data_IF_470388457760
#
_entry.id   IF_470388457760
#
_cell.length_a   1.000
_cell.length_b   1.000
_cell.length_c   1.000
_cell.angle_alpha   90.00
_cell.angle_beta   90.00
_cell.angle_gamma   90.00
#
_symmetry.space_group_name_H-M   'P 1'
#
loop_
_entity.id
_entity.type
_entity.pdbx_description
1 polymer ?
#
# COMPACT_ATOMS: atom_id res chain seq x y z
N UNK A 1 -1.75 15.21 2.28
CA UNK A 1 -1.89 15.73 0.64
C UNK A 1 -3.17 16.08 0.53
N UNK A 2 -3.64 16.42 -0.80
CA UNK A 2 -5.02 16.18 -1.22
C UNK A 2 -5.94 15.15 -1.47
N UNK A 3 -7.42 15.26 -0.92
CA UNK A 3 -8.26 13.55 -1.20
C UNK A 3 -7.26 12.59 -0.80
N UNK A 4 -6.85 13.01 0.62
CA UNK A 4 -6.15 11.81 1.55
C UNK A 4 -7.23 11.63 2.36
N UNK A 5 -7.49 10.03 2.72
CA UNK A 5 -8.50 10.23 4.01
C UNK A 5 -7.91 8.93 4.68
N UNK A 6 -7.53 9.61 6.06
CA UNK A 6 -6.99 8.90 7.32
C UNK A 6 -7.98 8.56 8.25
N UNK A 7 -8.06 6.91 8.63
CA UNK A 7 -8.70 6.66 9.60
C UNK A 7 -8.59 5.89 10.28
N UNK A 8 -8.30 5.89 11.87
CA UNK A 8 -7.94 4.87 12.48
C UNK A 8 -6.23 4.29 12.69
N UNK A 9 -5.84 5.58 11.98
CA UNK A 9 -4.29 4.64 11.80
C UNK A 9 -3.13 5.99 12.21
N UNK A 10 -2.19 5.16 12.49
CA UNK A 10 -0.73 6.42 12.35
C UNK A 10 0.53 6.32 11.35
N UNK A 11 0.44 7.90 11.45
CA UNK A 11 1.65 8.03 10.07
C UNK A 11 2.68 8.40 10.92
N UNK A 12 4.23 7.68 11.21
CA UNK A 12 5.38 7.99 11.22
C UNK A 12 5.74 9.28 10.50
N UNK A 13 6.79 9.83 11.15
CA UNK A 13 8.11 10.61 10.79
C UNK A 13 7.88 10.77 9.18
N UNK A 14 8.54 11.76 8.35
CA UNK A 14 8.93 12.08 7.12
C UNK A 14 8.09 11.11 6.51
N UNK A 15 6.89 10.86 6.65
CA UNK A 15 6.30 9.48 5.76
C UNK A 15 5.31 10.54 5.21
N UNK A 16 5.47 10.29 3.45
CA UNK A 16 4.23 10.53 2.72
C UNK A 16 3.01 9.97 2.43
N UNK A 17 2.02 10.85 2.36
CA UNK A 17 0.56 10.47 1.70
C UNK A 17 0.22 11.75 0.71
N UNK A 18 0.49 11.38 -0.46
CA UNK A 18 0.43 12.69 -1.11
C UNK A 18 -0.77 12.66 -1.68
N UNK A 19 -1.69 11.81 -2.23
CA UNK A 19 -2.79 11.97 -3.41
C UNK A 19 -3.68 11.47 -3.08
N UNK A 20 -4.96 11.62 -3.78
CA UNK A 20 -6.00 10.21 -3.84
C UNK A 20 -5.82 8.87 -2.97
N UNK A 21 -5.70 8.86 -1.72
CA UNK A 21 -5.89 7.79 -1.20
C UNK A 21 -6.47 7.25 0.22
N UNK A 22 -6.97 6.19 0.73
CA UNK A 22 -7.99 5.89 1.66
C UNK A 22 -7.01 4.99 2.61
N UNK A 23 -6.63 5.46 3.91
CA UNK A 23 -5.32 4.75 4.93
C UNK A 23 -6.53 4.75 6.17
N UNK A 24 -7.05 3.39 6.29
CA UNK A 24 -8.07 3.22 7.25
C UNK A 24 -7.33 1.93 8.29
N UNK A 25 -7.26 2.09 9.29
CA UNK A 25 -6.72 0.78 10.19
C UNK A 25 -5.42 0.28 9.78
N UNK A 26 -4.73 1.78 10.05
CA UNK A 26 -2.98 1.22 9.63
C UNK A 26 -2.16 1.83 10.24
N UNK A 27 -1.11 1.25 10.79
CA UNK A 27 0.49 1.71 11.34
C UNK A 27 1.29 1.78 10.31
N UNK A 28 1.65 3.43 10.01
CA UNK A 28 3.05 3.26 9.18
C UNK A 28 4.04 4.03 10.15
N UNK A 29 5.39 3.67 9.76
CA UNK A 29 6.48 3.81 10.03
C UNK A 29 6.99 4.65 9.61
N UNK A 30 8.36 5.43 9.88
CA UNK A 30 9.03 6.70 9.16
C UNK A 30 9.85 6.59 7.83
N UNK A 31 9.76 7.67 7.74
CA UNK A 31 10.22 7.55 5.76
C UNK A 31 9.25 6.40 4.96
N UNK A 32 8.05 6.48 5.22
CA UNK A 32 7.39 5.54 4.15
C UNK A 32 6.61 6.54 2.83
N UNK A 33 6.89 5.85 2.18
CA UNK A 33 6.02 6.96 0.47
C UNK A 33 5.16 5.98 0.59
N UNK A 34 3.97 6.63 0.71
CA UNK A 34 2.47 6.06 -0.12
C UNK A 34 2.29 6.73 -1.28
N UNK A 35 2.09 5.92 -2.59
CA UNK A 35 2.05 6.30 -3.70
C UNK A 35 0.50 6.75 -4.04
N UNK A 36 0.44 7.67 -5.07
CA UNK A 36 -1.11 8.05 -5.30
C UNK A 36 -2.15 7.04 -5.26
N UNK A 37 -3.21 7.21 -5.29
CA UNK A 37 -4.05 6.27 -5.49
C UNK A 37 -4.08 4.77 -4.70
N UNK A 38 -2.99 4.70 -3.47
CA UNK A 38 -3.20 3.79 -2.45
C UNK A 38 -4.11 3.22 -1.94
N UNK A 39 -4.92 2.37 -1.69
CA UNK A 39 -6.08 2.22 -0.77
C UNK A 39 -5.43 0.77 0.37
N UNK A 40 -6.02 1.00 1.44
CA UNK A 40 -5.56 0.09 2.33
C UNK A 40 -7.34 -0.64 2.68
N UNK A 41 -7.58 -1.84 2.17
CA UNK A 41 -8.88 -2.74 2.46
C UNK A 41 -8.83 -2.98 3.39
N UNK A 42 -9.09 -2.42 4.42
CA UNK A 42 -9.52 -2.92 6.04
C UNK A 42 -10.61 -3.40 6.48
N UNK A 43 -11.53 -3.54 5.40
CA UNK A 43 -12.91 -4.41 5.56
C UNK A 43 -13.29 -5.86 5.05
N UNK A 44 -13.59 -6.54 5.52
CA UNK A 44 -14.19 -7.86 4.50
C UNK A 44 -15.74 -7.81 4.25
N UNK A 45 -16.13 -7.40 4.65
CA UNK A 45 -17.95 -6.94 4.92
C UNK A 45 -18.30 -7.54 6.02
N UNK A 46 -17.79 -7.86 7.17
CA UNK A 46 -17.97 -7.73 8.61
C UNK A 46 -17.02 -7.37 9.76
N UNK A 47 -15.81 -7.42 9.23
CA UNK A 47 -14.80 -7.51 10.50
C UNK A 47 -13.65 -6.41 9.57
N UNK A 48 -13.10 -5.71 10.75
CA UNK A 48 -11.82 -4.64 10.12
C UNK A 48 -10.58 -5.42 10.38
N UNK A 49 -9.18 -5.11 9.72
CA UNK A 49 -8.08 -5.74 9.70
C UNK A 49 -7.19 -4.48 9.78
N UNK A 50 -6.27 -5.07 10.37
CA UNK A 50 -4.81 -3.91 10.46
C UNK A 50 -4.03 -3.87 9.33
N UNK A 51 -3.15 -3.13 8.94
CA UNK A 51 -2.17 -3.15 7.88
C UNK A 51 -1.12 -3.14 8.51
N UNK A 52 0.09 -3.18 8.19
CA UNK A 52 0.89 -2.44 8.85
C UNK A 52 2.41 -2.28 7.77
N UNK A 53 2.37 -1.18 8.10
CA UNK A 53 3.92 -0.54 6.80
C UNK A 53 4.76 -0.12 7.75
N UNK A 54 6.45 -1.06 7.67
CA UNK A 54 7.34 -0.56 8.38
C UNK A 54 8.11 0.53 7.58
N UNK A 55 9.45 1.02 8.59
CA UNK A 55 10.16 2.11 8.14
C UNK A 55 10.80 1.79 6.72
N UNK A 56 10.91 3.19 5.87
CA UNK A 56 11.58 3.50 4.49
C UNK A 56 10.77 2.57 3.56
N UNK A 57 9.51 1.79 3.66
CA UNK A 57 8.35 0.89 2.63
C UNK A 57 8.34 2.08 1.98
N UNK A 58 8.44 1.56 0.44
CA UNK A 58 7.91 2.04 -0.60
C UNK A 58 6.80 1.48 -1.06
N UNK A 59 5.31 2.31 -1.56
CA UNK A 59 4.18 1.57 -2.08
C UNK A 59 4.02 2.08 -3.43
N UNK A 60 4.23 1.28 -4.36
CA UNK A 60 3.51 1.98 -5.94
C UNK A 60 2.31 2.88 -6.01
N UNK A 61 1.97 3.34 -6.79
CA UNK A 61 0.91 4.16 -7.29
C UNK A 61 -0.41 3.26 -7.17
N UNK A 62 -1.33 3.74 -6.99
CA UNK A 62 -2.56 2.67 -7.12
C UNK A 62 -2.76 1.09 -6.77
N UNK A 63 -1.77 1.03 -5.66
CA UNK A 63 -2.15 -0.53 -5.04
C UNK A 63 -2.69 -0.49 -3.88
N UNK A 64 -3.59 -1.91 -3.84
CA UNK A 64 -4.73 -2.21 -3.39
C UNK A 64 -3.75 -2.89 -2.39
N UNK A 65 -3.85 -2.73 -0.67
CA UNK A 65 -3.32 -3.04 0.44
C UNK A 65 -4.44 -3.77 1.17
N UNK A 66 -5.15 -6.00 0.82
CA UNK A 66 -5.89 -6.63 1.54
C UNK A 66 -5.37 -6.60 3.00
N UNK A 67 -5.91 -6.44 3.49
CA UNK A 67 -5.36 -6.38 5.22
C UNK A 67 -6.18 -7.73 5.59
N UNK A 68 -5.57 -8.58 6.87
CA UNK A 68 -4.60 -7.96 7.47
C UNK A 68 -2.90 -8.49 6.43
N UNK A 69 -2.26 -7.56 6.62
CA UNK A 69 -0.61 -7.71 5.56
C UNK A 69 0.06 -6.59 6.92
N UNK A 70 1.58 -7.09 6.73
CA UNK A 70 2.88 -6.70 6.94
C UNK A 70 3.87 -6.19 5.70
N UNK A 71 3.66 -5.01 5.66
CA UNK A 71 4.96 -4.62 4.33
C UNK A 71 6.52 -4.34 5.34
N UNK A 72 7.56 -5.12 5.33
CA UNK A 72 8.58 -5.10 6.45
C UNK A 72 9.22 -3.46 5.54
N UNK A 73 10.35 -3.27 6.83
CA UNK A 73 11.29 -2.48 6.31
C UNK A 73 12.10 -2.42 4.95
N UNK A 74 11.94 -1.04 4.50
CA UNK A 74 12.29 -0.99 2.73
C UNK A 74 11.56 -1.94 2.01
N UNK A 75 11.01 -2.16 2.49
CA UNK A 75 10.15 -3.35 1.29
C UNK A 75 9.19 -2.52 0.11
N UNK A 76 9.65 -2.80 -1.19
CA UNK A 76 8.87 -2.03 -2.27
C UNK A 76 7.84 -2.88 -2.70
N UNK A 77 6.30 -1.94 -2.92
CA UNK A 77 5.47 -2.65 -3.78
C UNK A 77 5.16 -1.99 -5.18
N UNK A 78 5.49 -2.35 -6.60
CA UNK A 78 5.24 -2.13 -7.55
C UNK A 78 3.54 -1.86 -7.81
N UNK A 79 3.86 -0.44 -8.89
CA UNK A 79 2.22 0.42 -8.78
C UNK A 79 1.69 -0.63 -9.58
N UNK A 80 -0.08 -0.39 -8.93
CA UNK A 80 -0.43 -0.99 -9.76
C UNK A 80 -1.29 -2.66 -9.34
N UNK A 81 -0.43 -2.67 -8.49
CA UNK A 81 -0.35 -4.08 -7.28
C UNK A 81 -1.80 -4.32 -6.17
N UNK A 82 -1.71 -5.80 -6.36
CA UNK A 82 -3.29 -6.00 -5.02
C UNK A 82 -2.12 -6.94 -4.17
N UNK A 83 -1.90 -6.61 -2.92
CA UNK A 83 -0.80 -7.22 -1.99
C UNK A 83 -2.13 -7.94 -1.23
N UNK A 84 -2.24 -9.28 -0.71
CA UNK A 84 -2.36 -10.25 0.04
C UNK A 84 -1.61 -10.95 0.80
N UNK A 85 -0.53 -10.51 1.15
CA UNK A 85 0.17 -11.20 1.65
C UNK A 85 2.07 -10.35 2.53
N UNK A 86 2.33 -11.21 3.40
CA UNK A 86 3.60 -10.07 4.21
C UNK A 86 4.46 -9.62 3.32
N UNK A 87 5.20 -9.18 2.84
CA UNK A 87 6.46 -8.49 2.24
C UNK A 87 7.67 -8.93 3.28
N UNK A 88 8.48 -9.16 2.78
CA UNK A 88 10.06 -9.53 3.44
C UNK A 88 10.61 -8.59 3.33
N UNK A 89 11.39 -7.92 4.20
CA UNK A 89 12.41 -6.73 4.29
C UNK A 89 13.43 -6.69 3.21
N UNK A 90 13.19 -5.43 2.33
CA UNK A 90 14.62 -4.82 0.88
C UNK A 90 13.71 -6.01 0.19
N UNK A 91 12.55 -6.58 0.24
CA UNK A 91 11.81 -7.03 -1.24
C UNK A 91 11.21 -6.19 -1.98
N UNK A 92 10.95 -6.45 -3.79
CA UNK A 92 9.82 -5.66 -4.11
C UNK A 92 9.05 -6.77 -4.48
N UNK A 93 7.69 -6.61 -4.33
CA UNK A 93 6.67 -6.96 -4.67
C UNK A 93 5.86 -6.67 -5.81
N UNK A 94 5.39 -7.81 -6.78
CA UNK A 94 4.89 -7.32 -8.22
C UNK A 94 3.76 -8.37 -7.99
N UNK A 95 2.47 -7.75 -7.85
CA UNK A 95 1.26 -8.69 -8.62
C UNK A 95 0.84 -7.98 -9.82
N UNK A 96 0.30 -8.44 -10.83
CA UNK A 96 0.13 -7.91 -11.93
C UNK A 96 0.32 -8.80 -13.30
N UNK A 97 -0.63 -8.51 -14.33
CA UNK A 97 -0.76 -9.30 -15.14
C UNK A 97 0.30 -9.17 -16.40
N UNK A 98 1.14 -9.67 -16.80
CA UNK A 98 2.56 -9.77 -17.84
C UNK A 98 1.74 -8.76 -19.46
N UNK A 99 2.42 -7.87 -19.24
CA UNK A 99 2.09 -7.07 -20.41
C UNK A 99 2.19 -7.77 -21.75
N UNK A 100 1.01 -7.69 -22.64
CA UNK A 100 0.86 -8.45 -23.92
C UNK A 100 0.52 -7.14 -24.78
N UNK A 101 1.43 -7.23 -25.86
CA UNK A 101 1.19 -6.34 -27.18
C UNK A 101 -0.10 -7.42 -27.89
N UNK A 102 -1.31 -6.80 -28.49
CA UNK A 102 -1.87 -7.52 -29.01
C UNK A 102 -2.25 -6.66 -30.53
N UNK A 103 -2.37 -7.33 -31.67
CA UNK A 103 -2.34 -6.21 -32.52
C UNK A 103 -3.77 -6.26 -32.83
N UNK A 104 -4.35 -4.96 -33.17
CA UNK A 104 -5.63 -4.85 -33.72
C UNK A 104 -5.69 -4.57 -34.89
N UNK A 105 -6.54 -5.70 -35.97
CA UNK A 105 -6.66 -5.14 -37.27
C UNK A 105 -7.36 -4.14 -37.63
#
# INVERSE_FOLDING_TARGET
GNYVEIKNSIVGDSSSIAHLSYIGDTEIGKKVNIGAGTITCNFDGKNKHRTIIKDGAFIGSNSSLVAPIMINKNAKIAAGSVINKDIPAKYLAIERSKLKFIKKN
#
